data_IF_999078443051
#
_entry.id   IF_999078443051
#
_cell.length_a   1.000
_cell.length_b   1.000
_cell.length_c   1.000
_cell.angle_alpha   90.00
_cell.angle_beta   90.00
_cell.angle_gamma   90.00
#
_symmetry.space_group_name_H-M   'P 1'
#
loop_
_entity.id
_entity.type
_entity.pdbx_description
1 polymer ?
#
# COMPACT_ATOMS: atom_id res chain seq x y z
N UNK A 1 -49.05 -54.65 19.67
CA UNK A 1 -49.64 -54.31 18.33
C UNK A 1 -48.97 -52.78 18.85
N UNK A 2 -47.96 -52.12 17.60
CA UNK A 2 -47.14 -51.17 17.57
C UNK A 2 -47.64 -49.66 18.02
N UNK A 3 -47.05 -49.34 19.18
CA UNK A 3 -46.87 -47.73 18.86
C UNK A 3 -46.14 -46.95 19.89
N UNK A 4 -44.74 -47.42 19.99
CA UNK A 4 -43.95 -46.58 20.74
C UNK A 4 -42.54 -45.82 20.20
N UNK A 5 -42.14 -46.57 19.36
CA UNK A 5 -41.26 -46.13 18.33
C UNK A 5 -41.33 -45.18 16.95
N UNK A 6 -42.55 -44.94 17.11
CA UNK A 6 -42.58 -43.56 16.25
C UNK A 6 -42.73 -42.51 16.98
N UNK A 7 -42.98 -41.96 17.99
CA UNK A 7 -43.24 -40.47 19.15
C UNK A 7 -41.36 -40.23 18.89
N UNK A 8 -40.40 -41.16 19.49
CA UNK A 8 -39.04 -40.65 19.40
C UNK A 8 -38.68 -40.11 17.86
N UNK A 9 -39.17 -40.92 16.80
CA UNK A 9 -38.12 -40.43 15.84
C UNK A 9 -39.24 -38.99 15.38
N UNK A 10 -39.72 -38.28 15.62
CA UNK A 10 -40.92 -36.94 15.54
C UNK A 10 -39.79 -35.94 16.19
N UNK A 11 -39.65 -36.28 17.67
CA UNK A 11 -38.81 -35.24 18.57
C UNK A 11 -37.31 -35.07 18.15
N UNK A 12 -36.75 -36.07 17.70
CA UNK A 12 -35.11 -36.24 17.17
C UNK A 12 -35.39 -35.49 15.73
N UNK A 13 -36.48 -35.84 14.69
CA UNK A 13 -36.65 -34.66 13.64
C UNK A 13 -36.69 -33.25 13.72
N UNK A 14 -37.74 -32.75 15.17
CA UNK A 14 -38.12 -31.65 15.43
C UNK A 14 -36.44 -30.94 16.18
N UNK A 15 -35.90 -31.74 16.74
CA UNK A 15 -34.94 -31.25 17.86
C UNK A 15 -33.76 -31.00 16.82
N UNK A 16 -33.54 -31.28 15.38
CA UNK A 16 -32.30 -31.57 14.25
C UNK A 16 -32.80 -30.60 13.77
N UNK A 17 -34.15 -30.32 13.50
CA UNK A 17 -34.70 -28.96 12.20
C UNK A 17 -34.43 -27.33 13.08
N UNK A 18 -34.53 -27.58 14.64
CA UNK A 18 -34.50 -26.67 15.28
C UNK A 18 -32.66 -26.55 15.36
N UNK A 19 -32.08 -27.33 15.74
CA UNK A 19 -30.51 -27.08 15.76
C UNK A 19 -29.63 -26.47 14.84
N UNK A 20 -30.25 -27.04 13.80
CA UNK A 20 -29.75 -26.58 12.26
C UNK A 20 -29.71 -25.44 12.06
N UNK A 21 -31.73 -24.54 12.26
CA UNK A 21 -31.85 -24.04 12.37
C UNK A 21 -31.23 -22.64 12.82
N UNK A 22 -31.08 -23.10 14.10
CA UNK A 22 -30.11 -21.99 15.43
C UNK A 22 -28.46 -21.81 14.52
N UNK A 23 -27.94 -23.09 14.10
CA UNK A 23 -26.32 -22.72 13.35
C UNK A 23 -26.42 -22.36 12.38
N UNK A 24 -27.31 -22.38 11.35
CA UNK A 24 -27.68 -21.35 10.50
C UNK A 24 -27.74 -19.54 10.50
N UNK A 25 -28.10 -19.13 12.12
CA UNK A 25 -28.31 -18.04 12.06
C UNK A 25 -26.94 -17.66 12.63
N UNK A 26 -26.22 -18.07 13.10
CA UNK A 26 -24.82 -17.61 14.14
C UNK A 26 -24.11 -17.51 12.51
N UNK A 27 -24.39 -17.89 11.58
CA UNK A 27 -23.50 -17.58 10.26
C UNK A 27 -23.84 -16.50 9.92
N UNK A 28 -25.28 -15.95 9.63
CA UNK A 28 -25.49 -14.65 9.09
C UNK A 28 -25.27 -13.28 10.67
N UNK A 29 -25.06 -13.61 11.72
CA UNK A 29 -23.99 -12.71 11.59
C UNK A 29 -22.64 -11.85 11.73
N UNK A 30 -23.77 -11.63 10.69
CA UNK A 30 -22.13 -10.62 9.90
C UNK A 30 -21.62 -10.26 10.75
N UNK A 31 -20.10 -9.93 10.65
CA UNK A 31 -19.06 -9.24 11.47
C UNK A 31 -19.64 -7.69 11.47
N UNK A 32 -20.69 -7.60 12.57
CA UNK A 32 -20.84 -6.33 13.17
C UNK A 32 -20.40 -5.99 13.84
N UNK A 33 -18.71 -6.11 13.81
CA UNK A 33 -17.95 -5.67 14.15
C UNK A 33 -17.77 -4.27 13.18
N UNK A 34 -18.33 -2.98 13.71
CA UNK A 34 -17.66 -2.29 12.97
C UNK A 34 -16.55 -1.37 12.77
N UNK A 35 -16.39 -1.16 11.44
CA UNK A 35 -14.93 -0.52 11.27
C UNK A 35 -14.66 0.48 12.18
N UNK A 36 -15.49 0.51 12.64
CA UNK A 36 -14.67 1.73 14.17
C UNK A 36 -13.40 1.54 15.25
N UNK A 37 -13.59 0.11 14.81
CA UNK A 37 -11.94 -0.60 14.77
C UNK A 37 -10.54 -0.06 13.59
N UNK A 38 -11.37 1.23 12.60
CA UNK A 38 -10.48 1.46 11.99
C UNK A 38 -9.24 1.15 12.72
N UNK A 39 -7.94 0.29 12.48
CA UNK A 39 -6.37 0.73 12.55
C UNK A 39 -6.26 1.54 11.92
N UNK A 40 -4.62 1.46 11.33
CA UNK A 40 -3.75 2.00 11.57
C UNK A 40 -3.91 3.40 12.05
N UNK A 41 -2.23 3.58 12.66
CA UNK A 41 -2.35 4.87 13.21
C UNK A 41 -2.20 5.71 12.37
N UNK A 42 -3.21 6.81 12.19
CA UNK A 42 -3.98 7.91 11.07
C UNK A 42 -2.62 8.62 10.25
N UNK A 43 -3.11 8.72 9.19
CA UNK A 43 -1.78 9.40 8.30
C UNK A 43 -1.84 11.17 8.75
N UNK A 44 -0.60 11.23 9.08
CA UNK A 44 -0.19 12.76 9.53
C UNK A 44 -0.60 13.53 8.38
N UNK A 45 -0.80 14.82 8.60
CA UNK A 45 -0.94 15.93 7.33
C UNK A 45 0.29 16.45 6.45
N UNK A 46 1.21 15.54 7.31
CA UNK A 46 2.34 16.07 7.05
C UNK A 46 3.09 15.08 5.97
N UNK A 47 2.87 13.62 6.05
CA UNK A 47 2.57 12.66 5.49
C UNK A 47 1.94 12.48 3.65
N UNK A 48 0.54 12.99 4.14
CA UNK A 48 -0.20 13.39 2.53
C UNK A 48 0.42 14.49 1.75
N UNK A 49 1.01 15.61 2.67
CA UNK A 49 1.26 16.82 1.68
C UNK A 49 2.74 16.11 0.89
N UNK A 50 3.92 15.11 1.41
CA UNK A 50 4.64 14.27 0.75
C UNK A 50 4.50 13.48 -0.04
N UNK A 51 3.28 12.61 0.03
CA UNK A 51 2.55 11.96 -0.94
C UNK A 51 2.26 12.97 -2.10
N UNK A 52 2.18 13.80 -1.85
CA UNK A 52 1.11 14.84 -3.04
C UNK A 52 1.71 15.87 -3.97
N UNK A 53 3.10 16.00 -3.00
CA UNK A 53 4.36 16.42 -3.50
C UNK A 53 5.32 15.67 -4.72
N UNK A 54 5.18 14.22 -4.19
CA UNK A 54 6.05 13.66 -4.63
C UNK A 54 5.20 12.76 -5.99
N UNK A 55 3.15 12.60 -5.97
CA UNK A 55 2.98 12.65 -7.43
C UNK A 55 2.90 13.81 -8.09
N UNK A 56 2.86 15.01 -7.95
CA UNK A 56 3.19 16.57 -8.20
C UNK A 56 4.50 16.02 -9.11
N UNK A 57 5.75 15.71 -8.88
CA UNK A 57 7.00 15.78 -9.39
C UNK A 57 6.95 14.48 -10.59
N UNK A 58 6.08 14.03 -11.02
CA UNK A 58 5.68 12.73 -11.66
C UNK A 58 4.89 13.48 -12.70
N UNK A 59 4.06 14.78 -12.37
CA UNK A 59 3.53 15.00 -13.18
C UNK A 59 1.75 14.95 -12.72
N UNK A 60 1.18 14.53 -12.14
CA UNK A 60 0.03 14.75 -11.29
C UNK A 60 -0.21 15.95 -10.84
N UNK A 61 -1.67 16.24 -10.84
CA UNK A 61 -2.21 17.86 -10.98
C UNK A 61 -3.19 17.64 -9.47
N UNK A 62 -3.01 17.62 -7.89
CA UNK A 62 -4.07 17.70 -7.30
C UNK A 62 -5.46 18.61 -7.41
N UNK A 63 -5.32 19.86 -8.15
CA UNK A 63 -5.67 21.02 -7.71
C UNK A 63 -6.99 20.68 -8.72
N UNK A 64 -6.45 19.84 -9.81
CA UNK A 64 -8.06 19.25 -10.41
C UNK A 64 -9.32 18.33 -9.57
N UNK A 65 -8.61 18.07 -8.72
CA UNK A 65 -9.54 16.96 -7.84
C UNK A 65 -10.41 15.74 -8.29
N UNK A 66 -11.98 15.54 -8.69
CA UNK A 66 -12.17 14.77 -8.88
C UNK A 66 -12.75 15.39 -10.77
N UNK A 67 -11.52 15.55 -11.36
CA UNK A 67 -11.50 15.80 -13.06
C UNK A 67 -12.18 15.09 -13.46
N UNK A 68 -12.37 14.93 -14.62
CA UNK A 68 -13.18 13.72 -16.42
C UNK A 68 -12.52 12.48 -15.57
N UNK A 69 -10.78 12.55 -15.20
CA UNK A 69 -9.69 11.42 -16.23
C UNK A 69 -10.00 11.01 -14.37
N UNK A 70 -10.76 11.34 -13.35
CA UNK A 70 -10.76 10.99 -11.94
C UNK A 70 -10.79 9.17 -11.94
N UNK A 71 -10.76 7.79 -11.75
CA UNK A 71 -9.32 7.76 -11.17
C UNK A 71 -8.01 7.45 -11.84
N UNK A 72 -8.00 7.40 -13.52
CA UNK A 72 -7.30 7.01 -14.39
C UNK A 72 -5.98 7.82 -14.05
N UNK A 73 -5.76 9.06 -14.25
CA UNK A 73 -5.10 9.98 -13.30
C UNK A 73 -3.46 9.82 -12.13
N UNK A 74 -4.40 9.65 -11.75
CA UNK A 74 -3.78 9.51 -10.45
C UNK A 74 -3.17 8.10 -10.54
N UNK A 75 -3.65 7.07 -10.88
CA UNK A 75 -2.82 5.93 -11.31
C UNK A 75 -1.99 5.72 -12.00
N UNK A 76 -2.18 6.21 -13.18
CA UNK A 76 -0.97 6.56 -14.08
C UNK A 76 0.12 7.50 -13.22
N UNK A 77 -0.08 8.41 -12.51
CA UNK A 77 0.93 9.14 -11.80
C UNK A 77 1.90 8.03 -10.69
N UNK A 78 0.80 7.29 -10.21
CA UNK A 78 1.33 6.10 -9.25
C UNK A 78 2.71 5.24 -9.75
N UNK A 79 2.37 4.78 -11.16
CA UNK A 79 2.83 3.97 -12.06
C UNK A 79 4.34 4.79 -12.39
N UNK A 80 4.45 5.87 -12.48
CA UNK A 80 5.07 6.85 -13.32
C UNK A 80 6.37 7.15 -11.79
N UNK A 81 5.89 7.61 -11.05
CA UNK A 81 6.33 7.48 -9.06
C UNK A 81 7.06 6.22 -8.77
N UNK A 82 6.39 5.14 -9.08
CA UNK A 82 7.06 3.72 -9.32
C UNK A 82 7.94 3.37 -9.88
N UNK A 83 8.12 4.05 -10.91
CA UNK A 83 9.49 3.49 -12.01
C UNK A 83 10.54 4.86 -11.78
N UNK A 84 9.96 5.72 -11.25
CA UNK A 84 10.85 6.89 -10.74
C UNK A 84 11.93 6.58 -9.52
N UNK A 85 11.51 6.37 -8.38
CA UNK A 85 11.74 5.74 -7.52
C UNK A 85 12.73 4.18 -7.50
N UNK A 86 12.30 3.86 -8.19
CA UNK A 86 13.26 2.51 -8.73
C UNK A 86 14.54 2.49 -9.58
N UNK A 87 14.48 3.80 -10.68
CA UNK A 87 15.58 4.73 -11.14
C UNK A 87 16.27 4.99 -10.07
N UNK A 88 16.07 5.91 -9.38
CA UNK A 88 16.67 6.47 -8.40
C UNK A 88 17.51 5.54 -7.73
N UNK A 89 16.67 4.29 -7.03
CA UNK A 89 17.37 3.39 -6.64
C UNK A 89 18.59 2.66 -6.90
N UNK A 90 17.96 2.06 -8.29
CA UNK A 90 19.01 1.76 -9.14
C UNK A 90 20.98 2.69 -9.24
N UNK A 91 20.28 4.17 -9.28
CA UNK A 91 21.39 5.25 -9.36
C UNK A 91 22.20 5.41 -7.88
N UNK A 92 21.63 5.11 -7.15
CA UNK A 92 21.93 5.23 -5.23
C UNK A 92 23.00 3.66 -5.01
N UNK A 93 22.23 2.50 -6.06
CA UNK A 93 23.54 0.88 -6.15
C UNK A 93 24.15 1.50 -6.73
N UNK A 94 24.48 2.17 -7.99
CA UNK A 94 25.38 2.52 -8.63
C UNK A 94 26.47 3.20 -8.33
N UNK A 95 25.75 4.55 -7.11
CA UNK A 95 26.99 5.38 -7.01
C UNK A 95 27.45 4.34 -5.49
N UNK A 96 27.18 3.83 -4.92
CA UNK A 96 27.89 3.09 -3.73
C UNK A 96 28.78 2.28 -4.54
N UNK A 97 28.39 1.34 -5.27
CA UNK A 97 29.45 0.37 -6.28
C UNK A 97 30.08 -0.84 -5.32
N UNK A 98 30.25 -1.87 -6.43
CA UNK A 98 30.55 -3.38 -5.37
C UNK A 98 32.06 -2.70 -5.23
N UNK A 99 31.83 -2.98 -3.19
CA UNK A 99 33.05 -2.64 -2.56
C UNK A 99 34.65 -2.81 -2.95
N UNK A 100 35.45 -2.01 -4.36
CA UNK A 100 36.39 -2.52 -4.13
C UNK A 100 37.20 -1.89 -5.94
N UNK A 101 37.13 -0.43 -5.96
CA UNK A 101 38.12 -0.19 -6.27
C UNK A 101 38.04 1.40 -6.00
N UNK A 102 39.14 1.56 -5.12
CA UNK A 102 39.32 3.36 -5.26
C UNK A 102 39.79 4.27 -6.23
N UNK A 103 39.35 4.46 -7.33
CA UNK A 103 39.71 5.40 -8.01
C UNK A 103 39.60 6.93 -8.14
N UNK A 104 40.07 7.09 -6.46
CA UNK A 104 40.54 8.49 -6.00
C UNK A 104 41.49 9.11 -6.68
N UNK A 105 40.97 9.36 -7.85
CA UNK A 105 41.63 10.30 -8.66
C UNK A 105 41.29 11.96 -8.25
N UNK A 106 41.87 12.36 -7.16
CA UNK A 106 41.95 13.88 -6.54
C UNK A 106 42.36 14.63 -7.54
N UNK A 107 42.06 15.27 -8.19
CA UNK A 107 42.49 16.24 -8.99
C UNK A 107 44.08 16.87 -8.43
N UNK A 108 45.10 16.44 -9.44
CA UNK A 108 46.28 17.04 -8.91
C UNK A 108 45.68 19.04 -9.23
N UNK A 109 46.33 19.71 -8.30
CA UNK A 109 46.60 21.29 -8.02
C UNK A 109 47.00 21.77 -9.55
N UNK A 110 46.35 22.44 -10.47
CA UNK A 110 46.67 23.35 -11.19
C UNK A 110 47.59 23.90 -10.93
N UNK A 111 49.07 23.87 -11.60
CA UNK A 111 49.90 25.25 -11.65
C UNK A 111 49.80 26.42 -11.55
N UNK A 112 49.44 27.19 -10.52
CA UNK A 112 49.26 28.79 -10.85
C UNK A 112 50.69 29.18 -11.72
N UNK A 113 50.43 29.48 -12.92
CA UNK A 113 51.22 30.15 -13.97
C UNK A 113 51.53 31.96 -13.25
N UNK A 114 52.16 32.38 -12.72
CA UNK A 114 52.03 33.50 -12.24
C UNK A 114 52.84 34.48 -13.51
N UNK A 115 51.86 35.52 -14.43
CA UNK A 115 52.46 35.71 -15.56
C UNK A 115 53.09 37.06 -14.80
N UNK A 116 53.93 37.31 -15.66
CA UNK A 116 54.91 38.44 -14.86
C UNK A 116 54.30 39.78 -15.82
N UNK A 117 54.46 40.79 -15.63
CA UNK A 117 54.34 41.74 -16.56
C UNK A 117 55.02 42.55 -17.02
N UNK A 118 55.78 42.59 -18.44
CA UNK A 118 56.49 43.59 -18.61
C UNK A 118 56.14 44.05 -19.68
#
# INVERSE_FOLDING_TARGET
MPSRAETNTLEDIVKSIVTIAAAATVLLAAPALSFAQSSPSPLTRAQVRQELLDLESVGYNPSLGDGDDYPDDIIAAQERLAAKRLAERRSADAAYGPAGTPNAHAGAPAPIAIQSAH
#
